data_IF_886091513444
#
_entry.id   IF_886091513444
#
_cell.length_a   1.000
_cell.length_b   1.000
_cell.length_c   1.000
_cell.angle_alpha   90.00
_cell.angle_beta   90.00
_cell.angle_gamma   90.00
#
_symmetry.space_group_name_H-M   'P 1'
#
loop_
_entity.id
_entity.type
_entity.pdbx_description
1 polymer ?
#
# COMPACT_ATOMS: atom_id res chain seq x y z
N UNK A 1 20.06 -1.47 11.57
CA UNK A 1 18.54 -0.90 11.93
C UNK A 1 19.39 -0.40 13.35
N UNK A 2 19.73 0.47 13.99
CA UNK A 2 20.28 0.92 15.11
C UNK A 2 19.04 1.03 16.46
N UNK A 3 18.13 1.17 15.76
CA UNK A 3 16.96 1.07 17.25
C UNK A 3 15.67 0.57 16.89
N UNK A 4 15.32 -0.99 17.88
CA UNK A 4 14.36 -1.41 16.92
C UNK A 4 13.07 -1.12 18.68
N UNK A 5 12.02 -0.51 17.60
CA UNK A 5 10.82 0.05 18.85
C UNK A 5 9.53 -0.62 18.98
N UNK A 6 9.60 -1.50 19.68
CA UNK A 6 7.75 -1.56 20.00
C UNK A 6 7.20 -1.14 21.15
N UNK A 7 6.08 -1.21 20.92
CA UNK A 7 5.03 -0.77 21.81
C UNK A 7 4.09 -1.61 22.19
N UNK A 8 4.31 -1.59 24.00
CA UNK A 8 3.03 -2.88 24.41
C UNK A 8 1.99 -1.84 25.05
N UNK A 9 0.73 -2.73 24.49
CA UNK A 9 -0.96 -2.23 25.26
C UNK A 9 -1.51 -2.66 25.78
N UNK A 10 -1.02 -2.37 27.22
CA UNK A 10 -1.97 -3.84 27.74
C UNK A 10 -3.36 -3.70 27.70
N UNK A 11 -4.17 -4.43 27.76
CA UNK A 11 -5.97 -4.50 27.38
C UNK A 11 -6.51 -5.74 28.23
N UNK A 12 -7.40 -5.16 28.54
CA UNK A 12 -8.76 -6.80 29.18
C UNK A 12 -9.72 -6.67 28.16
N UNK A 13 -10.20 -8.18 28.03
CA UNK A 13 -11.19 -8.50 26.86
C UNK A 13 -12.58 -7.14 27.47
N UNK A 14 -13.08 -6.68 26.22
CA UNK A 14 -14.30 -6.06 26.20
C UNK A 14 -15.57 -6.89 27.14
N UNK A 15 -15.37 -8.10 26.85
CA UNK A 15 -16.82 -8.91 27.46
C UNK A 15 -15.93 -9.99 28.07
N UNK A 16 -16.23 -10.49 29.47
CA UNK A 16 -15.47 -11.45 30.30
C UNK A 16 -16.16 -13.10 29.62
N UNK A 17 -17.45 -13.17 28.85
CA UNK A 17 -18.40 -13.94 28.59
C UNK A 17 -17.16 -14.36 27.35
N UNK A 18 -16.60 -15.06 26.99
CA UNK A 18 -15.60 -16.03 25.90
C UNK A 18 -16.53 -16.72 25.34
N UNK A 19 -17.20 -16.24 23.93
CA UNK A 19 -17.29 -16.83 22.52
C UNK A 19 -16.29 -16.63 22.42
N UNK A 20 -15.51 -17.71 22.14
CA UNK A 20 -14.23 -18.18 21.38
C UNK A 20 -13.66 -17.19 20.11
N UNK A 21 -14.59 -16.58 19.41
CA UNK A 21 -14.34 -15.71 18.54
C UNK A 21 -14.75 -14.39 18.93
N UNK A 22 -14.92 -13.87 20.15
CA UNK A 22 -14.84 -12.33 20.28
C UNK A 22 -13.77 -11.74 20.90
N UNK A 23 -13.04 -11.16 19.90
CA UNK A 23 -11.31 -10.39 20.18
C UNK A 23 -11.67 -9.22 20.11
N UNK A 24 -12.65 -8.02 21.03
CA UNK A 24 -13.01 -7.23 21.49
C UNK A 24 -12.00 -6.98 22.37
N UNK A 25 -11.23 -6.15 22.23
CA UNK A 25 -10.81 -5.32 23.45
C UNK A 25 -11.24 -3.96 24.25
N UNK A 26 -10.34 -3.93 25.81
CA UNK A 26 -10.76 -2.71 25.80
C UNK A 26 -9.69 -1.94 26.31
N UNK A 27 -9.27 -0.98 26.22
CA UNK A 27 -7.79 -0.21 26.25
C UNK A 27 -7.89 1.43 27.43
N UNK A 28 -7.56 1.41 28.61
CA UNK A 28 -7.69 2.66 29.43
C UNK A 28 -6.67 3.43 28.78
N UNK A 29 -7.84 4.54 28.46
CA UNK A 29 -6.91 6.15 27.60
C UNK A 29 -6.89 7.02 28.79
N UNK A 30 -5.34 7.49 29.24
CA UNK A 30 -5.31 8.65 30.48
C UNK A 30 -5.85 9.95 29.43
N UNK A 31 -6.79 10.56 30.04
CA UNK A 31 -7.29 11.61 29.70
C UNK A 31 -6.54 12.73 30.45
N UNK A 32 -6.22 13.05 31.74
CA UNK A 32 -5.35 13.29 32.44
C UNK A 32 -5.07 12.77 33.79
N UNK A 33 -4.04 13.54 34.88
CA UNK A 33 -3.28 13.21 35.96
C UNK A 33 -4.28 11.86 36.54
N UNK A 34 -5.54 12.13 36.70
CA UNK A 34 -6.50 11.28 37.64
C UNK A 34 -8.02 10.73 36.84
N UNK A 35 -7.98 10.79 35.76
CA UNK A 35 -8.97 10.93 34.72
C UNK A 35 -8.54 9.99 33.68
N UNK A 36 -9.34 8.55 33.42
CA UNK A 36 -9.24 7.80 32.29
C UNK A 36 -10.62 7.50 32.00
N UNK A 37 -10.15 6.94 30.37
CA UNK A 37 -11.61 6.65 29.62
C UNK A 37 -11.45 5.13 29.06
N UNK A 38 -12.29 4.55 29.05
CA UNK A 38 -11.84 3.25 28.63
C UNK A 38 -12.49 3.67 26.39
N UNK A 39 -11.37 2.73 25.92
CA UNK A 39 -11.79 2.84 24.36
C UNK A 39 -11.99 1.41 24.21
N UNK A 40 -12.43 1.32 22.69
CA UNK A 40 -12.86 -0.43 22.47
C UNK A 40 -11.68 -0.24 21.31
N UNK A 41 -11.39 -1.21 21.18
CA UNK A 41 -10.50 -1.76 19.29
C UNK A 41 -11.17 -3.68 19.37
N UNK A 42 -10.71 -3.93 18.16
CA UNK A 42 -10.68 -5.24 18.01
C UNK A 42 -9.70 -5.57 16.56
N UNK A 43 -8.21 -5.44 16.86
CA UNK A 43 -7.19 -5.63 16.42
C UNK A 43 -7.02 -7.02 15.39
N UNK A 44 -7.15 -8.28 16.22
CA UNK A 44 -7.51 -9.47 15.44
C UNK A 44 -8.72 -9.57 14.21
N UNK A 45 -9.68 -8.70 14.78
CA UNK A 45 -10.48 -8.69 13.61
C UNK A 45 -10.42 -8.32 12.75
N UNK A 46 -9.58 -6.85 12.97
CA UNK A 46 -9.08 -5.94 11.90
C UNK A 46 -8.44 -6.58 10.94
N UNK A 47 -7.52 -7.29 11.65
CA UNK A 47 -6.04 -7.88 10.75
C UNK A 47 -7.49 -9.42 10.05
N UNK A 48 -8.04 -9.74 10.38
CA UNK A 48 -8.54 -10.87 9.48
C UNK A 48 -9.35 -10.45 8.55
N UNK A 49 -10.19 -9.02 8.27
CA UNK A 49 -10.97 -7.77 7.91
C UNK A 49 -9.89 -8.04 6.56
N UNK A 50 -9.07 -7.45 6.67
CA UNK A 50 -7.75 -6.94 6.18
C UNK A 50 -7.28 -7.83 5.23
N UNK A 51 -6.97 -9.22 6.04
CA UNK A 51 -6.91 -10.49 5.02
C UNK A 51 -7.76 -10.29 3.82
N UNK A 52 -9.14 -10.51 4.20
CA UNK A 52 -9.82 -11.06 3.58
C UNK A 52 -10.41 -10.34 2.07
N UNK A 53 -9.86 -9.19 2.25
CA UNK A 53 -9.56 -7.87 1.00
C UNK A 53 -8.93 -8.45 -0.01
N UNK A 54 -7.72 -9.42 0.58
CA UNK A 54 -6.81 -9.66 -0.59
C UNK A 54 -6.61 -11.61 -0.52
N UNK A 55 -7.70 -12.06 -0.14
CA UNK A 55 -7.52 -13.53 0.12
C UNK A 55 -7.06 -14.27 -1.55
N UNK A 56 -7.86 -13.59 -2.61
CA UNK A 56 -8.34 -14.55 -3.41
C UNK A 56 -6.75 -14.17 -4.77
N UNK A 57 -6.41 -12.75 -4.69
CA UNK A 57 -5.44 -12.27 -5.15
C UNK A 57 -3.66 -13.05 -3.76
N UNK A 58 -3.78 -13.14 -2.91
CA UNK A 58 -2.82 -13.86 -1.88
C UNK A 58 -2.54 -15.49 -2.54
N UNK A 59 -3.67 -16.18 -3.02
CA UNK A 59 -3.96 -17.17 -2.84
C UNK A 59 -3.58 -17.56 -4.64
N UNK A 60 -3.35 -16.67 -5.48
CA UNK A 60 -3.05 -16.51 -6.93
C UNK A 60 -1.25 -16.63 -6.80
N UNK A 61 -0.88 -15.48 -6.16
CA UNK A 61 0.20 -15.19 -5.92
C UNK A 61 1.25 -16.18 -5.03
N UNK A 62 0.53 -16.97 -4.28
CA UNK A 62 1.48 -18.23 -3.77
C UNK A 62 1.74 -19.35 -4.68
N UNK A 63 0.87 -19.57 -5.26
CA UNK A 63 1.06 -20.65 -6.60
C UNK A 63 2.05 -20.02 -7.42
N UNK A 64 1.84 -18.83 -7.59
CA UNK A 64 3.14 -18.41 -8.85
C UNK A 64 4.38 -18.55 -8.18
N UNK A 65 4.52 -17.96 -6.79
CA UNK A 65 5.79 -18.12 -6.04
C UNK A 65 6.18 -19.34 -6.28
N UNK A 66 5.77 -20.38 -5.23
CA UNK A 66 5.49 -21.61 -5.18
C UNK A 66 6.28 -22.40 -6.66
N UNK A 67 5.58 -22.31 -7.83
CA UNK A 67 5.89 -22.66 -9.16
C UNK A 67 7.25 -22.07 -9.26
N UNK A 68 7.58 -21.36 -8.92
CA UNK A 68 8.93 -20.39 -9.38
C UNK A 68 10.03 -21.08 -8.80
N UNK A 69 9.57 -21.22 -7.20
CA UNK A 69 10.91 -21.42 -6.29
C UNK A 69 10.48 -23.39 -6.11
N UNK A 70 9.86 -24.06 -6.60
CA UNK A 70 9.54 -25.19 -6.95
C UNK A 70 9.35 -25.72 -5.21
N UNK A 71 8.68 -25.11 -4.59
CA UNK A 71 7.87 -25.25 -3.43
C UNK A 71 6.89 -25.69 -3.64
N UNK A 72 5.99 -26.33 -2.51
CA UNK A 72 4.67 -26.91 -2.18
C UNK A 72 4.10 -25.47 -1.80
N UNK A 73 2.56 -25.16 -2.20
CA UNK A 73 1.98 -23.78 -1.74
C UNK A 73 1.63 -23.80 -0.32
N UNK A 74 1.29 -24.98 0.27
CA UNK A 74 1.50 -25.24 1.47
C UNK A 74 2.67 -24.06 2.37
N UNK A 75 3.59 -25.04 1.17
CA UNK A 75 5.68 -24.46 2.46
C UNK A 75 5.74 -22.98 2.34
N UNK A 76 4.79 -22.10 1.41
CA UNK A 76 4.54 -21.01 1.23
C UNK A 76 4.33 -19.94 2.43
N UNK A 77 5.16 -19.40 3.11
CA UNK A 77 4.82 -18.93 4.62
C UNK A 77 4.30 -17.29 3.62
N UNK A 78 3.20 -16.82 4.20
CA UNK A 78 2.25 -15.47 3.92
C UNK A 78 3.13 -14.28 3.59
N UNK A 79 4.03 -14.13 5.09
CA UNK A 79 4.94 -13.04 4.95
C UNK A 79 5.89 -12.96 3.56
N UNK A 80 6.11 -14.03 2.83
CA UNK A 80 7.23 -14.25 1.55
C UNK A 80 6.57 -13.16 0.47
N UNK A 81 5.32 -13.42 0.67
CA UNK A 81 4.44 -13.33 -0.79
C UNK A 81 3.83 -11.75 -0.42
N UNK A 82 3.53 -10.74 -1.08
CA UNK A 82 3.26 -9.57 -0.87
C UNK A 82 2.18 -9.02 -1.59
N UNK A 83 1.09 -8.91 -1.46
CA UNK A 83 -0.18 -8.65 -2.31
C UNK A 83 -0.09 -7.22 -3.43
N UNK A 84 -0.78 -6.87 -4.31
CA UNK A 84 -0.65 -5.86 -5.07
C UNK A 84 -1.31 -4.85 -3.53
N UNK A 85 -2.38 -4.90 -3.04
CA UNK A 85 -3.04 -4.15 -1.88
C UNK A 85 -1.66 -3.55 -0.72
N UNK A 86 -1.14 -4.89 -0.71
CA UNK A 86 0.10 -4.46 0.46
C UNK A 86 1.23 -3.57 -0.07
N UNK A 87 1.35 -3.79 -0.97
CA UNK A 87 2.54 -2.83 -1.88
C UNK A 87 2.25 -1.74 -2.28
N UNK A 88 0.62 -1.74 -2.88
CA UNK A 88 -0.32 -0.35 -2.64
C UNK A 88 0.12 0.90 -1.48
N UNK A 89 -0.53 -0.15 -0.73
CA UNK A 89 -0.54 0.67 0.97
C UNK A 89 1.00 1.16 1.47
N UNK A 90 1.93 0.56 1.20
CA UNK A 90 3.28 0.63 1.68
C UNK A 90 4.19 2.39 0.60
N UNK A 91 3.69 1.61 -0.39
CA UNK A 91 3.86 2.99 -1.08
C UNK A 91 3.31 4.38 -1.01
N UNK A 92 1.92 4.28 -0.53
CA UNK A 92 1.77 5.49 -0.22
C UNK A 92 2.07 6.01 1.48
N UNK A 93 2.03 4.89 1.90
CA UNK A 93 2.39 5.65 3.14
C UNK A 93 4.09 6.02 2.85
N UNK A 94 4.98 5.73 2.50
CA UNK A 94 5.76 6.26 1.84
C UNK A 94 5.78 7.47 1.44
N UNK A 95 4.86 7.42 0.63
CA UNK A 95 4.52 9.31 -0.02
C UNK A 95 4.30 9.56 0.69
N UNK A 96 3.55 9.50 1.82
CA UNK A 96 2.61 10.50 2.99
C UNK A 96 4.05 10.87 3.89
N UNK A 97 5.16 10.01 4.22
CA UNK A 97 5.82 10.46 4.97
C UNK A 97 7.27 11.43 4.74
N UNK A 98 7.09 11.17 3.00
CA UNK A 98 8.09 12.17 2.49
C UNK A 98 7.05 13.44 2.52
N UNK A 99 5.77 13.41 2.02
CA UNK A 99 5.20 14.48 1.84
C UNK A 99 4.85 15.39 3.10
N UNK A 100 5.09 14.42 4.27
CA UNK A 100 4.61 15.39 5.59
C UNK A 100 6.18 15.45 6.60
N UNK A 101 7.63 15.55 5.91
CA UNK A 101 8.15 15.57 6.26
C UNK A 101 8.54 16.81 7.63
N UNK A 102 8.42 17.40 7.23
CA UNK A 102 8.27 19.16 7.75
C UNK A 102 7.10 19.41 8.60
N UNK A 103 6.05 18.64 8.55
CA UNK A 103 4.86 18.78 9.25
C UNK A 103 4.32 17.44 9.89
N UNK A 104 5.02 16.75 10.74
CA UNK A 104 4.73 15.20 10.93
C UNK A 104 3.38 15.13 11.74
N UNK A 105 2.67 16.23 12.20
CA UNK A 105 1.89 16.78 13.07
C UNK A 105 0.35 16.23 12.83
N UNK A 106 0.17 16.48 11.16
CA UNK A 106 -0.58 16.89 10.46
C UNK A 106 -0.81 15.53 9.14
N UNK A 107 -0.01 14.99 9.79
CA UNK A 107 0.36 14.04 8.50
C UNK A 107 -0.82 12.63 8.94
N UNK A 108 -1.51 11.98 8.10
CA UNK A 108 -2.80 10.80 8.26
C UNK A 108 -2.31 9.37 9.21
N UNK A 109 -2.61 9.29 9.70
CA UNK A 109 -2.06 8.26 10.42
C UNK A 109 -2.38 6.81 9.71
N UNK A 110 -1.25 5.55 9.80
CA UNK A 110 -1.28 4.48 9.03
C UNK A 110 -2.58 3.93 9.18
N UNK A 111 -3.44 3.90 10.06
CA UNK A 111 -4.64 3.08 10.16
C UNK A 111 -5.47 3.66 9.32
N UNK A 112 -6.28 5.04 9.39
CA UNK A 112 -7.02 5.40 8.17
C UNK A 112 -6.19 5.16 6.69
N UNK A 113 -5.33 5.42 6.67
CA UNK A 113 -4.94 5.11 5.12
C UNK A 113 -4.74 3.48 4.62
N UNK A 114 -4.57 2.54 5.91
CA UNK A 114 -4.71 0.99 5.50
C UNK A 114 -6.67 0.94 5.70
N UNK A 115 -7.07 1.30 5.80
CA UNK A 115 -8.80 1.22 6.02
C UNK A 115 -9.32 1.95 4.54
N UNK A 116 -8.94 3.03 4.69
CA UNK A 116 -9.29 3.31 2.96
C UNK A 116 -9.30 2.51 1.69
N UNK A 117 -7.73 2.34 1.90
CA UNK A 117 -7.14 1.71 0.58
C UNK A 117 -7.62 0.40 0.61
N UNK A 118 -7.77 -0.40 1.92
CA UNK A 118 -8.18 -1.73 1.99
C UNK A 118 -9.78 -2.13 1.31
N UNK A 119 -10.54 -0.72 1.68
CA UNK A 119 -12.31 -0.53 1.30
C UNK A 119 -12.29 -0.20 -0.57
N UNK A 120 -11.49 0.64 -0.97
CA UNK A 120 -11.26 0.83 -1.67
C UNK A 120 -10.82 0.10 -2.90
N UNK A 121 -9.83 -0.93 -2.62
CA UNK A 121 -9.13 -2.13 -3.68
C UNK A 121 -10.31 -2.61 -3.54
N UNK A 122 -10.34 -3.85 -5.13
CA UNK A 122 -11.54 -4.14 -5.62
C UNK A 122 -10.80 -5.44 -6.11
N UNK A 123 -9.84 -5.49 -5.53
CA UNK A 123 -8.67 -7.19 -6.42
C UNK A 123 -8.04 -7.11 -7.25
N UNK A 124 -7.56 -5.94 -7.75
CA UNK A 124 -6.15 -5.52 -8.81
C UNK A 124 -5.47 -6.39 -8.80
N UNK A 125 -4.54 -6.81 -9.65
CA UNK A 125 -3.95 -7.80 -10.21
C UNK A 125 -2.43 -7.36 -9.56
N UNK A 126 -2.32 -5.53 -9.96
CA UNK A 126 -1.27 -4.98 -10.12
C UNK A 126 -0.94 -3.50 -9.62
N UNK A 127 0.00 -3.85 -8.94
CA UNK A 127 0.45 -2.52 -8.24
C UNK A 127 -0.31 -1.00 -8.37
N UNK A 128 0.44 -0.90 -9.99
CA UNK A 128 -0.28 0.59 -10.16
C UNK A 128 -2.04 0.49 -10.38
N UNK A 129 -2.24 -0.85 -10.84
CA UNK A 129 -4.00 -0.44 -10.82
C UNK A 129 -4.32 -0.34 -9.54
N UNK A 130 -4.07 -1.24 -8.62
CA UNK A 130 -4.39 -0.51 -7.25
C UNK A 130 -4.60 0.40 -6.23
N UNK A 131 -2.75 1.30 -7.20
CA UNK A 131 -2.79 2.48 -6.58
C UNK A 131 -3.92 3.34 -7.50
N UNK A 132 -4.28 3.09 -8.79
CA UNK A 132 -5.28 3.90 -9.28
C UNK A 132 -6.88 4.16 -8.35
N UNK A 133 -7.13 2.64 -8.34
CA UNK A 133 -7.80 2.23 -7.99
C UNK A 133 -8.32 3.04 -6.37
N UNK A 134 -6.87 2.53 -5.60
CA UNK A 134 -7.28 3.07 -4.10
C UNK A 134 -7.60 4.57 -4.33
N UNK A 135 -6.82 5.28 -5.01
CA UNK A 135 -6.58 6.74 -4.93
C UNK A 135 -7.81 7.47 -5.07
N UNK A 136 -8.55 6.66 -6.43
CA UNK A 136 -10.61 7.14 -7.21
C UNK A 136 -10.88 6.78 -5.84
N UNK A 137 -10.76 6.01 -5.28
CA UNK A 137 -12.11 5.75 -4.31
C UNK A 137 -11.84 5.88 -2.91
N UNK A 138 -10.84 6.05 -2.43
CA UNK A 138 -10.86 5.67 -0.90
C UNK A 138 -11.39 7.06 -0.27
N UNK A 139 -12.05 7.98 -1.09
CA UNK A 139 -12.68 9.03 -0.54
C UNK A 139 -13.70 9.20 -0.07
N UNK A 140 -14.55 8.14 -0.83
CA UNK A 140 -16.24 7.88 -0.98
C UNK A 140 -16.16 6.76 0.71
N UNK A 141 -15.33 6.47 0.82
CA UNK A 141 -15.46 5.46 2.26
C UNK A 141 -15.42 6.19 3.58
N UNK A 142 -15.23 7.83 3.11
CA UNK A 142 -15.49 8.92 4.74
C UNK A 142 -16.54 9.33 5.12
N UNK A 143 -17.36 8.78 5.40
CA UNK A 143 -18.82 9.09 6.17
C UNK A 143 -18.90 10.43 6.86
N UNK A 144 -19.85 10.64 6.67
CA UNK A 144 -20.30 11.85 7.44
C UNK A 144 -21.30 11.36 8.52
N UNK A 145 -21.31 11.31 9.89
CA UNK A 145 -22.63 10.42 11.12
C UNK A 145 -22.31 11.98 11.98
N UNK A 146 -24.02 12.74 11.94
CA UNK A 146 -24.04 13.48 12.80
C UNK A 146 -23.51 15.15 12.55
N UNK A 147 -22.90 15.05 11.58
CA UNK A 147 -21.73 16.39 10.97
C UNK A 147 -20.21 15.87 11.48
N UNK A 148 -19.78 14.81 11.98
CA UNK A 148 -19.15 13.70 12.48
C UNK A 148 -17.82 13.55 10.86
N UNK A 149 -17.07 13.67 10.60
CA UNK A 149 -16.18 13.08 9.75
C UNK A 149 -15.62 11.79 10.19
N UNK A 150 -16.59 10.33 9.86
CA UNK A 150 -16.20 8.75 10.08
C UNK A 150 -15.05 8.02 9.39
N UNK A 151 -13.93 7.80 9.76
CA UNK A 151 -12.91 6.62 9.06
C UNK A 151 -13.86 5.41 9.78
N UNK A 152 -14.65 4.11 9.99
CA UNK A 152 -15.19 3.21 10.78
C UNK A 152 -14.33 2.17 10.81
N UNK A 153 -13.65 1.92 11.59
CA UNK A 153 -13.23 0.68 12.01
C UNK A 153 -14.22 -0.21 11.41
N UNK A 154 -14.26 -1.26 10.12
CA UNK A 154 -14.94 -2.48 10.08
C UNK A 154 -15.24 -3.45 10.72
N UNK A 155 -14.94 -3.80 11.74
CA UNK A 155 -15.27 -4.64 12.58
C UNK A 155 -15.81 -4.02 14.22
N UNK A 156 -15.20 -2.76 14.15
CA UNK A 156 -15.88 -2.41 15.35
C UNK A 156 -16.25 -0.86 15.29
N UNK A 157 -17.59 -0.86 15.77
CA UNK A 157 -18.29 0.72 15.06
C UNK A 157 -18.42 1.45 16.00
N UNK A 158 -17.48 1.26 17.27
CA UNK A 158 -17.65 2.22 18.45
C UNK A 158 -16.07 3.33 18.07
N UNK A 159 -15.25 2.50 17.13
CA UNK A 159 -13.52 2.79 16.74
C UNK A 159 -13.57 3.53 15.80
N UNK A 160 -13.68 4.95 15.67
CA UNK A 160 -13.61 6.06 14.69
C UNK A 160 -12.14 6.44 14.37
N UNK A 161 -11.17 6.13 13.41
CA UNK A 161 -9.90 5.99 13.35
C UNK A 161 -9.68 7.84 12.94
N UNK A 162 -10.82 8.44 12.72
CA UNK A 162 -10.76 10.07 12.44
C UNK A 162 -11.26 10.80 13.62
N UNK A 163 -11.46 10.20 14.52
CA UNK A 163 -12.46 10.88 15.95
C UNK A 163 -11.29 12.38 15.96
N UNK A 164 -9.96 12.26 15.74
CA UNK A 164 -9.43 13.69 16.02
C UNK A 164 -9.56 14.92 14.95
N UNK A 165 -10.40 14.28 13.83
CA UNK A 165 -10.38 15.42 13.14
C UNK A 165 -11.76 16.26 13.33
N UNK A 166 -12.41 16.16 14.18
CA UNK A 166 -13.23 17.54 15.08
C UNK A 166 -12.50 17.99 15.33
N UNK A 167 -11.38 18.02 16.42
CA UNK A 167 -10.20 18.63 17.28
C UNK A 167 -9.42 19.60 16.92
N UNK A 168 -8.78 18.56 15.71
CA UNK A 168 -7.76 19.11 14.91
C UNK A 168 -8.34 19.27 13.00
N UNK A 169 -9.63 20.14 13.02
CA UNK A 169 -9.94 19.83 11.66
C UNK A 169 -8.08 20.19 10.27
N UNK A 170 -7.30 21.10 11.01
CA UNK A 170 -6.52 21.23 10.07
C UNK A 170 -5.43 19.98 9.41
N UNK A 171 -5.88 18.68 10.57
CA UNK A 171 -5.17 16.92 9.74
C UNK A 171 -6.59 16.71 8.17
N UNK A 172 -7.68 16.62 8.79
CA UNK A 172 -8.80 16.42 7.44
C UNK A 172 -8.09 17.33 6.35
N UNK A 173 -8.07 18.47 6.34
CA UNK A 173 -7.44 19.42 5.56
C UNK A 173 -6.11 18.99 4.90
N UNK A 174 -5.21 18.38 5.65
CA UNK A 174 -3.86 18.02 5.12
C UNK A 174 -4.00 16.42 4.68
N UNK A 175 -4.77 15.79 4.89
CA UNK A 175 -5.60 14.51 4.64
C UNK A 175 -5.84 14.46 2.68
N UNK A 176 -7.02 15.24 2.41
CA UNK A 176 -7.32 15.63 1.20
C UNK A 176 -6.63 16.76 0.47
N UNK A 177 -5.23 17.43 0.86
CA UNK A 177 -4.44 18.13 0.25
C UNK A 177 -3.41 16.78 -0.32
N UNK A 178 -2.95 16.11 0.27
CA UNK A 178 -2.09 14.36 0.20
C UNK A 178 -2.84 13.46 -0.24
N UNK A 179 -4.09 13.22 -0.58
CA UNK A 179 -4.84 12.83 -1.63
C UNK A 179 -4.50 13.14 -2.58
N UNK A 180 -4.93 14.60 -2.79
CA UNK A 180 -4.92 15.14 -4.26
C UNK A 180 -3.34 15.28 -4.64
N UNK A 181 -2.64 15.10 -3.92
CA UNK A 181 -1.14 15.27 -3.78
C UNK A 181 -0.49 14.00 -4.89
N UNK A 182 -1.18 13.18 -3.89
CA UNK A 182 -0.75 11.19 -4.10
C UNK A 182 -1.77 11.25 -5.78
N UNK A 183 -2.69 11.59 -6.20
CA UNK A 183 -3.42 11.30 -7.28
C UNK A 183 -2.73 11.95 -8.49
N UNK A 184 -1.55 13.09 -8.15
CA UNK A 184 -0.95 13.38 -9.36
C UNK A 184 0.40 12.67 -9.92
N UNK A 185 0.92 12.36 -8.55
CA UNK A 185 2.52 12.02 -8.26
C UNK A 185 2.24 10.60 -8.86
N UNK A 186 1.19 9.79 -8.51
CA UNK A 186 1.26 8.77 -9.31
C UNK A 186 0.54 8.40 -10.56
N UNK A 187 -0.46 9.03 -10.57
CA UNK A 187 -1.23 9.03 -11.51
C UNK A 187 -1.03 10.00 -12.95
N UNK A 188 -1.22 11.23 -12.36
CA UNK A 188 -1.02 12.33 -13.70
C UNK A 188 -0.08 12.75 -14.02
N UNK A 189 1.57 12.59 -13.28
CA UNK A 189 2.37 12.88 -13.70
C UNK A 189 2.97 11.77 -14.47
N UNK A 190 3.04 10.07 -13.88
CA UNK A 190 3.65 9.49 -14.70
C UNK A 190 2.65 9.18 -16.24
N UNK A 191 1.75 9.43 -16.50
CA UNK A 191 1.13 9.39 -17.77
C UNK A 191 1.44 10.80 -18.58
N UNK A 192 2.18 11.53 -18.15
CA UNK A 192 2.81 12.66 -18.76
C UNK A 192 4.31 12.69 -18.87
N UNK A 193 5.15 11.64 -18.15
CA UNK A 193 6.27 11.83 -18.38
C UNK A 193 6.80 11.22 -19.84
N UNK A 194 7.99 11.53 -20.10
CA UNK A 194 8.53 11.52 -21.37
C UNK A 194 9.56 10.43 -21.35
N UNK A 195 10.20 9.57 -21.44
CA UNK A 195 10.64 8.39 -21.00
C UNK A 195 11.42 8.14 -19.76
N UNK A 196 12.13 6.90 -19.09
CA UNK A 196 11.82 6.36 -17.81
C UNK A 196 12.88 7.39 -17.14
N UNK A 197 13.41 7.90 -17.44
CA UNK A 197 14.77 9.34 -16.99
C UNK A 197 13.81 10.53 -16.17
N UNK A 198 12.67 10.98 -17.04
CA UNK A 198 11.60 11.22 -16.59
C UNK A 198 10.88 10.87 -15.14
N UNK A 199 10.33 9.95 -15.64
CA UNK A 199 9.42 8.94 -14.95
C UNK A 199 10.31 8.98 -13.40
N UNK A 200 11.64 8.45 -13.44
CA UNK A 200 12.57 8.48 -12.37
C UNK A 200 12.72 9.61 -11.59
N UNK A 201 12.94 10.12 -12.38
CA UNK A 201 12.99 11.99 -11.44
C UNK A 201 11.37 12.29 -10.68
N UNK A 202 10.73 12.06 -11.21
CA UNK A 202 9.37 12.59 -10.59
C UNK A 202 8.98 11.19 -9.58
N UNK A 203 8.86 10.35 -9.67
CA UNK A 203 9.13 9.45 -8.39
C UNK A 203 9.80 9.43 -7.53
N UNK A 204 10.99 10.02 -7.46
CA UNK A 204 12.36 10.26 -6.46
C UNK A 204 12.00 11.30 -5.45
N UNK A 205 10.83 12.65 -6.36
CA UNK A 205 10.28 13.67 -5.78
C UNK A 205 9.23 13.02 -4.66
N UNK A 206 8.14 12.13 -4.62
CA UNK A 206 7.47 11.79 -4.27
C UNK A 206 7.98 10.24 -2.92
N UNK A 207 9.20 9.91 -3.53
CA UNK A 207 8.91 8.23 -2.67
C UNK A 207 10.87 8.36 -2.40
N UNK A 208 11.67 9.39 -2.77
CA UNK A 208 12.78 9.86 -2.43
C UNK A 208 13.79 8.83 -3.31
N UNK A 209 15.10 8.80 -3.35
CA UNK A 209 16.43 8.78 -4.37
C UNK A 209 16.53 7.22 -3.98
N UNK A 210 16.71 6.55 -3.05
CA UNK A 210 16.97 5.12 -2.68
C UNK A 210 16.27 3.97 -3.03
N UNK A 211 14.67 4.27 -2.86
CA UNK A 211 13.85 3.33 -3.21
C UNK A 211 13.74 3.08 -4.97
N UNK A 212 13.69 4.18 -5.10
CA UNK A 212 13.27 4.74 -6.79
C UNK A 212 14.81 4.14 -7.55
N UNK A 213 15.85 4.55 -7.42
CA UNK A 213 17.04 3.83 -7.67
C UNK A 213 17.32 2.78 -7.60
N UNK A 214 16.83 2.07 -6.88
CA UNK A 214 16.99 0.14 -6.72
C UNK A 214 16.20 0.09 -7.35
N UNK A 215 15.09 0.51 -7.74
CA UNK A 215 13.80 -0.43 -8.84
C UNK A 215 13.77 -0.04 -10.07
N UNK A 216 14.76 1.18 -10.50
CA UNK A 216 15.22 1.44 -11.80
C UNK A 216 16.09 0.24 -12.01
N UNK A 217 17.28 0.72 -11.67
CA UNK A 217 18.47 -0.13 -11.84
C UNK A 217 17.96 -1.68 -11.51
N UNK A 218 17.28 -2.37 -10.89
CA UNK A 218 16.86 -3.84 -11.29
C UNK A 218 15.96 -3.94 -12.42
N UNK A 219 14.81 -2.94 -12.80
CA UNK A 219 14.23 -3.04 -14.13
C UNK A 219 15.40 -3.22 -15.30
N UNK A 220 16.19 -1.92 -15.18
CA UNK A 220 17.34 -2.27 -16.17
C UNK A 220 17.78 -3.41 -16.12
N UNK A 221 18.33 -4.18 -15.25
CA UNK A 221 19.08 -5.66 -15.20
C UNK A 221 18.07 -6.68 -15.30
N UNK A 222 16.79 -6.84 -15.35
CA UNK A 222 15.65 -7.78 -16.02
C UNK A 222 15.89 -7.32 -17.22
N UNK A 223 15.65 -6.01 -17.92
CA UNK A 223 15.53 -6.12 -19.00
C UNK A 223 16.82 -6.93 -20.29
N UNK A 224 18.45 -6.10 -19.16
CA UNK A 224 19.38 -6.95 -19.39
C UNK A 224 19.58 -8.12 -19.83
N UNK A 225 19.14 -9.25 -18.78
CA UNK A 225 19.06 -10.67 -19.12
C UNK A 225 18.23 -11.23 -19.80
N UNK A 226 16.81 -10.72 -19.70
CA UNK A 226 15.67 -10.58 -21.09
C UNK A 226 16.30 -10.75 -22.15
N UNK A 227 17.21 -9.60 -22.32
CA UNK A 227 17.81 -9.44 -24.19
C UNK A 227 18.10 -10.35 -24.62
N UNK A 228 19.39 -11.17 -23.23
CA UNK A 228 20.48 -11.88 -22.92
C UNK A 228 19.89 -13.42 -23.87
N UNK A 229 18.83 -13.15 -23.23
CA UNK A 229 18.15 -14.60 -23.08
C UNK A 229 17.08 -14.76 -24.26
N UNK A 230 17.12 -13.76 -24.80
CA UNK A 230 16.27 -13.75 -26.12
C UNK A 230 15.17 -13.52 -25.69
N UNK A 231 14.31 -13.19 -24.88
CA UNK A 231 13.02 -12.75 -23.78
C UNK A 231 12.86 -11.48 -23.95
N UNK A 232 13.23 -10.38 -24.42
CA UNK A 232 13.00 -9.06 -24.64
C UNK A 232 12.33 -9.23 -25.74
N UNK A 233 11.02 -8.63 -25.71
CA UNK A 233 10.12 -8.08 -26.83
C UNK A 233 9.76 -6.40 -27.06
N UNK A 234 9.44 -6.15 -28.31
CA UNK A 234 9.30 -4.54 -28.29
C UNK A 234 8.21 -4.90 -29.13
N UNK A 235 7.05 -4.02 -28.27
CA UNK A 235 5.25 -3.47 -28.61
C UNK A 235 5.36 -2.52 -29.73
N UNK A 236 5.05 -2.83 -31.19
CA UNK A 236 5.01 -1.96 -32.07
C UNK A 236 4.91 -0.50 -32.00
N UNK A 237 4.06 0.37 -32.40
CA UNK A 237 3.75 1.32 -32.68
C UNK A 237 4.53 2.66 -31.33
N UNK A 238 4.56 2.19 -30.36
CA UNK A 238 4.77 2.71 -29.15
C UNK A 238 6.07 2.41 -28.56
N UNK A 239 7.29 1.49 -28.93
CA UNK A 239 8.62 1.27 -28.22
C UNK A 239 8.59 0.36 -27.03
N UNK A 240 7.55 -0.08 -26.67
CA UNK A 240 7.49 -0.16 -25.11
C UNK A 240 8.50 -1.73 -25.85
N UNK A 241 9.39 -1.90 -24.08
CA UNK A 241 9.77 -3.02 -23.45
C UNK A 241 8.77 -4.21 -22.92
N UNK A 242 9.10 -5.24 -22.99
CA UNK A 242 8.58 -6.19 -22.35
C UNK A 242 9.70 -7.28 -22.31
N UNK A 243 9.49 -8.42 -21.17
CA UNK A 243 9.98 -9.70 -20.69
C UNK A 243 8.81 -10.67 -21.42
N UNK A 244 7.78 -10.18 -21.94
CA UNK A 244 6.80 -11.62 -22.30
C UNK A 244 6.56 -11.41 -23.25
N UNK A 245 6.55 -12.46 -24.29
CA UNK A 245 5.61 -12.21 -25.25
C UNK A 245 4.11 -11.95 -25.72
N UNK A 246 3.45 -11.43 -26.32
CA UNK A 246 2.19 -11.15 -26.87
C UNK A 246 2.14 -11.21 -28.24
N UNK A 247 0.93 -11.00 -28.96
CA UNK A 247 0.42 -11.14 -29.80
C UNK A 247 1.00 -9.58 -30.88
N UNK A 248 1.36 -9.77 -31.66
CA UNK A 248 2.06 -8.10 -32.21
C UNK A 248 3.26 -7.52 -31.84
N UNK A 249 4.08 -8.40 -30.53
CA UNK A 249 5.49 -7.77 -30.16
C UNK A 249 6.11 -8.77 -30.76
N UNK A 250 7.56 -8.05 -31.24
CA UNK A 250 8.44 -7.99 -32.03
C UNK A 250 9.67 -8.88 -30.99
N UNK A 251 10.19 -9.73 -31.33
CA UNK A 251 11.29 -10.19 -30.18
C UNK A 251 12.97 -9.19 -31.04
N UNK A 252 13.30 -8.79 -29.61
CA UNK A 252 14.46 -7.52 -29.37
C UNK A 252 15.89 -8.37 -29.57
N UNK A 253 16.08 -8.27 -30.89
CA UNK A 253 17.33 -9.02 -30.93
C UNK A 253 18.70 -8.80 -30.36
N UNK A 254 19.82 -9.51 -29.74
CA UNK A 254 20.94 -9.37 -28.92
C UNK A 254 21.76 -8.63 -30.10
N UNK A 255 22.63 -7.31 -29.31
CA UNK A 255 23.22 -7.18 -29.77
C UNK A 255 24.66 -7.76 -30.42
N UNK A 256 25.27 -7.97 -31.87
CA UNK A 256 26.14 -8.53 -32.06
C UNK A 256 27.54 -7.43 -32.41
N UNK A 257 27.38 -6.56 -32.41
CA UNK A 257 28.87 -5.39 -32.43
C UNK A 257 29.73 -5.93 -31.11
N UNK A 258 30.75 -6.66 -31.43
CA UNK A 258 31.93 -6.82 -30.84
C UNK A 258 32.49 -5.54 -31.41
N UNK A 259 32.55 -4.29 -30.36
CA UNK A 259 33.65 -3.16 -31.14
C UNK A 259 34.73 -4.11 -31.01
N UNK A 260 35.81 -4.10 -32.06
CA UNK A 260 37.30 -4.29 -31.66
C UNK A 260 37.95 -3.19 -31.25
#
# INVERSE_FOLDING_TARGET
YNEFHMDILPCVPKTYYLEPYLTDIRLTHKINASNYDDRYSNPYGYRKWFETRMDKILAKEKRTFAKENKLEIEDVPTYRVKTPLQMAIQLLKRHRDIYFQNNNENAPISIIITTLAAKAYSGEETVYEAICSILNGMEQFIEIRNGVYCVQNPVMEEENFADKWQVFPERKTAFYKWINKAKKDFISDPLNAIGLDTLADEFKKSLGDAPVNRAFNKCADDMYEARKNGKLYSVGLTGGLMTKSMQGATQVKGHTFFGE
#
